data_IF_017429211807
#
_entry.id   IF_017429211807
#
_cell.length_a   1.000
_cell.length_b   1.000
_cell.length_c   1.000
_cell.angle_alpha   90.00
_cell.angle_beta   90.00
_cell.angle_gamma   90.00
#
_symmetry.space_group_name_H-M   'P 1'
#
loop_
_entity.id
_entity.type
_entity.pdbx_description
1 polymer ?
#
# COMPACT_ATOMS: atom_id res chain seq x y z
N UNK A 1 -5.69 34.14 33.47
CA UNK A 1 -6.32 33.50 32.48
C UNK A 1 -5.62 33.53 30.86
N UNK A 2 -6.23 35.00 30.47
CA UNK A 2 -6.04 35.25 29.04
C UNK A 2 -4.31 35.19 28.49
N UNK A 3 -3.34 35.97 29.26
CA UNK A 3 -2.04 36.11 29.12
C UNK A 3 -1.64 34.46 28.94
N UNK A 4 -1.83 32.88 29.48
CA UNK A 4 -1.68 31.90 29.15
C UNK A 4 -2.10 31.42 27.52
N UNK A 5 -3.47 31.66 27.90
CA UNK A 5 -4.42 31.58 26.59
C UNK A 5 -3.75 32.13 25.33
N UNK A 6 -3.40 33.56 25.41
CA UNK A 6 -2.72 34.30 24.17
C UNK A 6 -1.13 33.31 23.54
N UNK A 7 -0.65 33.25 25.19
CA UNK A 7 0.64 32.55 24.77
C UNK A 7 0.89 31.02 23.71
N UNK A 8 -0.03 30.26 24.79
CA UNK A 8 -0.39 28.87 24.01
C UNK A 8 -0.86 29.07 22.61
N UNK A 9 -1.93 30.22 22.42
CA UNK A 9 -2.14 30.33 20.60
C UNK A 9 -1.09 31.08 19.55
N UNK A 10 0.06 31.88 20.45
CA UNK A 10 1.18 32.90 19.86
C UNK A 10 1.84 31.49 19.36
N UNK A 11 2.41 30.50 20.40
CA UNK A 11 3.06 29.04 20.10
C UNK A 11 2.71 28.32 19.08
N UNK A 12 1.17 28.06 19.60
CA UNK A 12 0.17 27.09 18.19
C UNK A 12 0.79 27.49 16.72
N UNK A 13 0.15 29.23 16.61
CA UNK A 13 0.38 29.71 15.34
C UNK A 13 1.75 30.08 15.03
N UNK A 14 2.63 29.96 15.59
CA UNK A 14 4.56 29.99 15.50
C UNK A 14 4.69 28.75 14.65
N UNK A 15 4.31 27.72 15.63
CA UNK A 15 3.89 26.46 15.26
C UNK A 15 3.79 26.14 13.51
N UNK A 16 2.72 26.18 13.64
CA UNK A 16 1.68 25.95 12.81
C UNK A 16 2.25 26.60 11.15
N UNK A 17 3.23 28.20 11.13
CA UNK A 17 3.38 28.89 10.31
C UNK A 17 4.81 28.18 9.86
N UNK A 18 5.92 27.62 10.72
CA UNK A 18 7.14 27.21 11.10
C UNK A 18 6.56 25.39 9.90
N UNK A 19 5.45 25.23 10.52
CA UNK A 19 5.22 23.58 9.55
C UNK A 19 5.42 24.32 8.27
N UNK A 20 4.28 24.96 8.00
CA UNK A 20 3.84 25.53 6.51
C UNK A 20 5.48 25.84 5.79
N UNK A 21 6.26 27.19 6.16
CA UNK A 21 7.24 27.49 5.78
C UNK A 21 8.57 26.61 5.27
N UNK A 22 8.47 25.17 6.19
CA UNK A 22 9.77 24.06 5.75
C UNK A 22 8.80 22.97 5.37
N UNK A 23 9.07 22.72 4.52
CA UNK A 23 8.57 21.28 4.11
C UNK A 23 9.59 20.22 4.86
N UNK A 24 8.98 19.46 6.00
CA UNK A 24 9.42 18.36 7.15
C UNK A 24 9.72 17.04 6.35
N UNK A 25 10.12 17.09 4.92
CA UNK A 25 10.00 15.85 4.24
C UNK A 25 10.90 16.04 3.07
N UNK A 26 11.86 15.24 2.71
CA UNK A 26 12.45 15.56 1.69
C UNK A 26 11.55 14.16 0.37
N UNK A 27 11.76 14.64 -1.15
CA UNK A 27 10.87 13.39 -1.88
C UNK A 27 12.04 12.40 -1.55
N UNK A 28 11.62 11.05 -1.59
CA UNK A 28 12.49 9.84 -2.23
C UNK A 28 11.77 9.45 -2.99
N UNK A 29 13.07 9.00 -3.99
CA UNK A 29 12.47 8.62 -5.12
C UNK A 29 12.59 6.95 -5.11
N UNK A 30 11.37 6.14 -6.04
CA UNK A 30 11.68 4.95 -6.31
C UNK A 30 13.03 4.56 -6.45
N UNK A 31 13.38 3.15 -6.12
CA UNK A 31 15.24 2.61 -6.56
C UNK A 31 15.14 2.56 -8.20
N UNK A 32 13.89 2.10 -8.75
CA UNK A 32 13.21 1.13 -10.06
C UNK A 32 12.33 1.37 -10.56
N UNK A 33 11.84 1.54 -11.76
CA UNK A 33 10.47 2.11 -12.14
C UNK A 33 10.08 0.88 -11.99
N UNK A 34 8.53 0.77 -11.91
CA UNK A 34 8.09 -0.23 -11.48
C UNK A 34 7.57 -1.05 -12.56
N UNK A 35 7.25 0.10 -13.99
CA UNK A 35 6.84 -0.20 -15.27
C UNK A 35 8.26 -1.87 -15.39
N UNK A 36 9.11 -1.69 -15.09
CA UNK A 36 10.22 -2.83 -15.05
C UNK A 36 10.40 -4.35 -14.61
N UNK A 37 9.47 -3.90 -13.40
CA UNK A 37 8.84 -5.10 -12.80
C UNK A 37 9.09 -6.26 -13.89
N UNK A 38 9.35 -7.82 -13.21
CA UNK A 38 9.40 -8.36 -13.81
C UNK A 38 8.35 -9.05 -14.37
N UNK A 39 8.43 -9.49 -15.67
CA UNK A 39 7.07 -10.19 -16.12
C UNK A 39 6.55 -11.45 -16.23
N UNK A 40 7.58 -12.12 -15.61
CA UNK A 40 8.05 -13.79 -15.44
C UNK A 40 8.36 -13.84 -13.82
N UNK A 41 7.85 -14.45 -12.92
CA UNK A 41 8.02 -14.98 -11.48
C UNK A 41 7.78 -16.60 -11.00
N UNK A 42 8.80 -17.43 -11.40
CA UNK A 42 9.32 -18.44 -11.49
C UNK A 42 7.89 -18.91 -12.93
N UNK A 43 6.86 -19.75 -12.30
CA UNK A 43 6.23 -20.35 -13.32
C UNK A 43 5.07 -19.31 -13.89
N UNK A 44 4.34 -18.47 -13.50
CA UNK A 44 3.67 -16.83 -13.31
C UNK A 44 3.91 -16.14 -14.49
N UNK A 45 3.25 -15.77 -15.16
CA UNK A 45 3.32 -15.01 -16.67
C UNK A 45 2.31 -14.09 -16.18
N UNK A 46 2.71 -12.31 -16.60
CA UNK A 46 2.35 -11.31 -16.30
C UNK A 46 1.66 -10.61 -17.88
N UNK A 47 -0.03 -10.23 -17.02
CA UNK A 47 -0.03 -9.22 -18.28
C UNK A 47 -0.53 -7.73 -17.88
N UNK A 48 0.29 -6.55 -18.03
CA UNK A 48 -0.43 -5.28 -17.80
C UNK A 48 -1.68 -4.97 -17.61
N UNK A 49 -1.92 -3.96 -16.99
CA UNK A 49 -3.25 -3.16 -17.09
C UNK A 49 -3.00 -1.82 -16.59
N UNK A 50 -3.38 -0.73 -17.65
CA UNK A 50 -3.34 0.54 -17.21
C UNK A 50 -4.64 0.80 -16.58
N UNK A 51 -4.11 2.01 -15.59
CA UNK A 51 -5.21 2.70 -14.94
C UNK A 51 -5.61 3.93 -15.62
N UNK A 52 -7.05 4.09 -15.52
CA UNK A 52 -7.55 5.49 -16.18
C UNK A 52 -6.72 6.63 -15.86
N UNK A 53 -6.64 7.67 -16.87
CA UNK A 53 -6.24 9.03 -16.36
C UNK A 53 -7.09 9.30 -14.92
N UNK A 54 -8.65 8.93 -15.03
CA UNK A 54 -8.81 9.81 -13.94
C UNK A 54 -8.77 9.24 -12.79
N UNK A 55 -8.34 7.52 -12.76
CA UNK A 55 -7.70 7.24 -11.58
C UNK A 55 -6.97 7.41 -11.20
N UNK A 56 -5.17 7.68 -11.98
CA UNK A 56 -4.62 8.18 -11.69
C UNK A 56 -4.56 9.13 -10.97
N UNK A 57 -5.08 10.23 -11.57
CA UNK A 57 -5.43 12.01 -10.59
C UNK A 57 -5.65 11.72 -9.69
N UNK A 58 -6.82 11.37 -9.38
CA UNK A 58 -7.13 11.08 -8.00
C UNK A 58 -6.63 10.28 -7.02
N UNK A 59 -5.44 9.02 -7.50
CA UNK A 59 -4.38 8.86 -6.21
C UNK A 59 -3.32 9.51 -6.57
N UNK A 60 -3.00 10.22 -7.63
CA UNK A 60 -2.04 11.03 -7.40
C UNK A 60 -0.64 10.21 -7.18
N UNK A 61 -0.25 8.90 -7.40
CA UNK A 61 0.87 8.23 -7.13
C UNK A 61 2.17 8.73 -7.91
N UNK A 62 3.02 8.51 -7.46
CA UNK A 62 4.20 8.73 -7.82
C UNK A 62 4.86 7.57 -9.16
N UNK A 63 4.59 6.67 -9.11
CA UNK A 63 4.85 5.48 -10.17
C UNK A 63 4.39 4.66 -9.04
N UNK A 64 3.67 3.38 -10.15
CA UNK A 64 2.72 2.60 -10.04
C UNK A 64 2.70 1.23 -10.95
N UNK A 65 2.28 -0.08 -10.07
CA UNK A 65 2.47 -1.31 -11.27
C UNK A 65 0.63 -1.60 -10.71
N UNK A 66 -0.14 -2.21 -12.16
CA UNK A 66 -1.45 -3.18 -11.98
C UNK A 66 -0.95 -4.00 -13.27
N UNK A 67 -0.98 -4.95 -12.87
CA UNK A 67 -0.68 -6.27 -13.24
C UNK A 67 -1.24 -7.86 -12.49
N UNK A 68 -1.84 -8.37 -14.22
CA UNK A 68 -2.43 -9.72 -13.31
C UNK A 68 -1.35 -11.06 -13.36
N UNK A 69 -0.81 -11.82 -12.74
CA UNK A 69 -0.04 -12.74 -12.62
C UNK A 69 -1.09 -13.84 -12.86
N UNK A 70 -0.63 -14.92 -14.12
CA UNK A 70 -1.67 -16.28 -14.22
C UNK A 70 -0.56 -17.41 -14.75
N UNK A 71 -1.19 -18.60 -13.56
CA UNK A 71 -0.46 -19.98 -14.06
C UNK A 71 -1.80 -20.80 -14.13
N UNK A 72 -1.76 -21.55 -15.52
CA UNK A 72 -2.79 -22.30 -15.35
C UNK A 72 -3.80 -21.80 -14.78
N UNK A 73 -4.97 -21.88 -14.26
CA UNK A 73 -6.25 -21.84 -13.86
C UNK A 73 -6.38 -20.88 -12.61
N UNK A 74 -4.93 -20.41 -12.41
CA UNK A 74 -4.63 -19.62 -11.50
C UNK A 74 -4.05 -17.88 -11.50
N UNK A 75 -4.98 -17.12 -10.85
CA UNK A 75 -4.15 -15.68 -11.45
C UNK A 75 -4.41 -14.79 -9.81
N UNK A 76 -2.92 -13.88 -9.96
CA UNK A 76 -2.98 -13.38 -8.94
C UNK A 76 -2.98 -11.69 -9.37
N UNK A 77 -3.47 -10.80 -9.03
CA UNK A 77 -4.09 -9.40 -9.51
C UNK A 77 -3.12 -8.32 -8.50
N UNK A 78 -1.46 -7.93 -8.84
CA UNK A 78 -1.02 -7.08 -7.92
C UNK A 78 -1.60 -5.47 -8.27
N UNK A 79 -1.11 -5.06 -7.42
CA UNK A 79 -1.00 -3.34 -7.38
C UNK A 79 -0.24 -2.93 -6.36
N UNK A 80 0.76 -1.87 -6.86
CA UNK A 80 1.64 -1.48 -5.99
C UNK A 80 1.41 0.13 -6.39
N UNK A 81 1.32 0.71 -5.76
CA UNK A 81 1.26 2.56 -5.54
C UNK A 81 1.94 2.75 -4.86
N UNK A 82 3.31 3.80 -4.98
CA UNK A 82 4.53 4.13 -4.70
C UNK A 82 3.97 5.90 -4.71
N UNK A 83 4.59 6.26 -3.88
CA UNK A 83 4.71 7.49 -3.28
C UNK A 83 5.73 8.07 -2.41
N UNK A 84 6.16 8.94 -3.56
CA UNK A 84 8.01 9.41 -3.12
C UNK A 84 7.83 10.83 -1.69
N UNK A 85 6.67 10.82 -1.71
CA UNK A 85 6.29 12.26 -0.63
C UNK A 85 4.98 12.40 -0.28
N UNK A 86 3.80 12.58 0.52
CA UNK A 86 2.75 12.23 0.75
C UNK A 86 2.84 14.20 0.41
N UNK A 87 1.89 13.56 -0.88
CA UNK A 87 1.48 15.66 -1.56
C UNK A 87 0.21 15.76 -1.03
N UNK A 88 -0.18 17.14 -0.95
CA UNK A 88 -1.33 17.43 -0.68
C UNK A 88 -2.42 17.31 -1.31
N UNK A 89 -3.58 16.79 -1.00
CA UNK A 89 -4.86 15.90 -1.56
C UNK A 89 -4.25 14.53 -2.08
N UNK A 90 -2.92 14.04 -2.35
CA UNK A 90 -2.86 12.56 -2.42
C UNK A 90 -3.37 11.40 -1.07
N UNK A 91 -4.18 10.53 -1.16
CA UNK A 91 -4.10 9.35 -0.13
C UNK A 91 -4.72 8.24 -0.32
N UNK A 92 -3.32 7.65 0.56
CA UNK A 92 -2.98 6.03 0.17
C UNK A 92 -4.15 5.57 1.30
N UNK A 93 -5.10 4.68 0.70
CA UNK A 93 -6.68 4.14 1.08
C UNK A 93 -6.61 2.55 0.95
N UNK A 94 -6.92 1.94 1.80
CA UNK A 94 -7.31 0.00 1.73
C UNK A 94 -8.63 0.21 0.42
N UNK A 95 -8.76 -0.75 0.08
CA UNK A 95 -10.08 -1.46 -0.77
C UNK A 95 -11.34 -1.31 0.08
N UNK A 96 -10.74 -1.08 1.91
CA UNK A 96 -11.71 -0.26 2.24
C UNK A 96 -12.88 0.63 2.07
N UNK A 97 -12.32 1.63 1.27
CA UNK A 97 -12.85 2.50 1.28
C UNK A 97 -13.52 2.55 -0.50
N UNK A 98 -12.61 1.61 -1.19
CA UNK A 98 -13.31 1.85 -2.94
C UNK A 98 -14.13 0.98 -3.30
N UNK A 99 -14.11 -0.13 -2.47
CA UNK A 99 -14.64 -1.54 -3.11
C UNK A 99 -16.69 -2.00 -2.81
N UNK A 100 -16.77 -1.17 -1.58
CA UNK A 100 -18.23 -0.41 -0.98
C UNK A 100 -18.74 0.17 -1.93
N UNK A 101 -18.50 1.19 -2.54
CA UNK A 101 -18.65 1.96 -3.71
C UNK A 101 -18.94 1.61 -4.97
N UNK A 102 -18.29 0.30 -5.36
CA UNK A 102 -18.37 -0.32 -6.58
C UNK A 102 -19.28 -1.67 -6.19
N UNK A 103 -19.96 -1.84 -5.07
CA UNK A 103 -20.92 -2.91 -4.81
C UNK A 103 -20.56 -3.98 -4.07
N UNK A 104 -19.07 -4.30 -3.83
CA UNK A 104 -18.43 -5.45 -3.18
C UNK A 104 -18.95 -4.97 -1.44
N UNK A 105 -19.27 -6.32 -0.87
CA UNK A 105 -19.58 -6.48 0.51
C UNK A 105 -18.00 -6.88 1.27
N UNK A 106 -17.45 -6.09 2.47
CA UNK A 106 -16.32 -7.15 3.35
C UNK A 106 -17.54 -8.16 4.04
N UNK A 107 -16.93 -9.46 3.98
CA UNK A 107 -16.86 -10.63 4.94
C UNK A 107 -16.61 -10.66 5.94
N UNK A 108 -14.66 -10.54 5.51
CA UNK A 108 -13.69 -10.86 6.71
C UNK A 108 -12.96 -9.71 6.34
N UNK A 109 -12.15 -9.71 7.77
CA UNK A 109 -10.85 -8.86 7.56
C UNK A 109 -10.40 -9.45 8.76
N UNK A 110 -8.71 -9.62 8.34
CA UNK A 110 -8.52 -10.21 10.01
C UNK A 110 -6.58 -9.31 9.24
N UNK A 111 -5.84 -9.36 10.37
CA UNK A 111 -4.41 -8.90 10.35
C UNK A 111 -3.69 -9.96 10.38
N UNK A 112 -2.47 -10.64 9.56
CA UNK A 112 -1.37 -11.37 9.95
C UNK A 112 -0.30 -11.33 9.67
N UNK A 113 0.87 -11.94 9.59
CA UNK A 113 1.87 -12.36 9.71
C UNK A 113 2.37 -13.06 8.78
N UNK A 114 3.14 -13.01 7.82
CA UNK A 114 3.49 -13.89 6.95
C UNK A 114 5.27 -13.74 6.91
N UNK A 115 6.10 -15.44 7.09
CA UNK A 115 7.19 -15.35 7.43
C UNK A 115 7.52 -15.99 5.91
N UNK A 116 8.60 -15.44 5.46
CA UNK A 116 9.41 -15.81 3.95
C UNK A 116 11.09 -15.58 5.27
N UNK A 117 11.24 -16.75 4.12
CA UNK A 117 12.90 -16.65 4.90
C UNK A 117 14.32 -16.32 3.88
N UNK A 118 14.71 -15.08 4.89
CA UNK A 118 15.79 -14.59 4.67
C UNK A 118 15.27 -12.97 4.22
N UNK A 119 13.67 -12.83 4.51
CA UNK A 119 13.12 -11.90 4.67
C UNK A 119 12.71 -11.45 5.67
N UNK A 120 12.07 -9.60 6.01
CA UNK A 120 11.54 -9.33 7.39
C UNK A 120 10.07 -9.51 7.39
N UNK A 121 9.21 -10.20 8.34
CA UNK A 121 8.14 -10.47 8.70
C UNK A 121 6.95 -9.71 8.28
N UNK A 122 6.15 -9.80 6.84
CA UNK A 122 5.30 -8.94 6.57
C UNK A 122 4.11 -9.03 7.49
N UNK A 123 3.59 -8.03 7.80
CA UNK A 123 2.32 -7.91 8.57
C UNK A 123 1.42 -7.53 7.50
N UNK A 124 0.60 -8.10 7.06
CA UNK A 124 -0.65 -7.56 6.27
C UNK A 124 -1.80 -8.04 6.50
N UNK A 125 -2.86 -7.14 6.15
CA UNK A 125 -4.60 -7.58 6.15
C UNK A 125 -4.87 -8.73 5.13
N UNK A 126 -5.24 -9.38 5.07
CA UNK A 126 -5.99 -10.38 4.79
C UNK A 126 -7.70 -9.71 4.99
N UNK A 127 -8.45 -9.59 3.99
CA UNK A 127 -9.54 -9.55 3.34
C UNK A 127 -10.71 -10.16 2.51
N UNK A 128 -11.65 -10.65 2.95
CA UNK A 128 -12.66 -11.22 1.70
C UNK A 128 -13.77 -9.89 1.78
N UNK A 129 -13.83 -9.93 0.16
CA UNK A 129 -14.80 -9.32 -0.29
C UNK A 129 -16.02 -10.45 -0.95
N UNK A 130 -17.29 -9.89 -1.59
CA UNK A 130 -18.42 -10.47 -2.10
C UNK A 130 -19.51 -9.44 -2.74
N UNK A 131 -19.18 -9.90 -3.95
CA UNK A 131 -20.12 -9.50 -4.93
C UNK A 131 -21.04 -9.95 -5.90
N UNK A 132 -22.59 -10.44 -5.61
CA UNK A 132 -23.39 -11.32 -6.43
C UNK A 132 -22.97 -12.83 -5.43
N UNK A 133 -22.22 -13.94 -6.97
CA UNK A 133 -22.10 -14.80 -6.47
C UNK A 133 -20.42 -14.87 -6.23
N UNK A 134 -19.12 -14.10 -6.55
CA UNK A 134 -17.99 -13.44 -6.54
C UNK A 134 -17.26 -13.43 -5.35
N UNK A 135 -16.35 -13.99 -4.85
CA UNK A 135 -15.53 -13.88 -4.02
C UNK A 135 -14.56 -13.82 -4.56
N UNK A 136 -13.91 -12.84 -3.70
CA UNK A 136 -12.12 -12.16 -4.00
C UNK A 136 -11.48 -12.05 -2.51
N UNK A 137 -10.30 -12.51 -2.50
CA UNK A 137 -9.25 -12.37 -1.56
C UNK A 137 -8.41 -11.05 -1.85
N UNK A 138 -8.18 -10.67 -0.49
CA UNK A 138 -7.40 -9.26 -0.88
C UNK A 138 -6.09 -9.48 0.43
N UNK A 139 -4.82 -9.76 0.18
CA UNK A 139 -3.49 -9.82 0.78
C UNK A 139 -3.06 -7.81 0.63
N UNK A 140 -3.19 -6.87 1.59
CA UNK A 140 -2.38 -5.58 1.05
C UNK A 140 -1.92 -5.35 2.53
N UNK A 141 -0.93 -4.28 2.55
CA UNK A 141 -0.16 -3.62 3.38
C UNK A 141 0.79 -2.43 3.00
N UNK A 142 0.18 -1.58 3.74
CA UNK A 142 1.31 0.13 3.58
C UNK A 142 3.33 -0.50 4.01
N UNK A 143 3.48 -0.26 2.69
CA UNK A 143 5.44 -0.35 3.32
C UNK A 143 5.53 0.97 3.37
N UNK A 144 6.51 1.39 4.35
CA UNK A 144 7.20 2.28 4.81
C UNK A 144 8.88 2.45 4.81
N UNK A 145 9.96 2.24 4.11
CA UNK A 145 11.22 1.43 4.41
C UNK A 145 11.03 0.30 5.40
N UNK A 146 11.41 -0.31 6.42
CA UNK A 146 11.33 -1.63 6.74
C UNK A 146 10.11 -1.99 7.86
N UNK A 147 8.74 -1.39 7.88
CA UNK A 147 8.13 -1.24 8.50
C UNK A 147 6.74 -1.77 7.35
N UNK A 148 6.32 -2.61 8.00
CA UNK A 148 4.62 -3.40 6.87
C UNK A 148 3.94 -2.67 8.04
N UNK A 149 2.59 -2.03 7.29
CA UNK A 149 1.90 -1.45 8.65
C UNK A 149 0.26 -1.80 8.01
N UNK A 150 -0.16 -2.08 8.23
CA UNK A 150 -1.95 -2.78 7.99
C UNK A 150 -2.94 -1.89 8.70
N UNK A 151 -2.46 -0.27 9.04
CA UNK A 151 -3.80 0.37 9.84
C UNK A 151 -3.28 2.06 8.72
N UNK A 152 -4.41 2.22 8.27
CA UNK A 152 -4.31 3.54 8.07
C UNK A 152 -4.34 4.52 8.85
N UNK A 153 -4.46 4.54 10.05
CA UNK A 153 -4.29 5.53 11.20
C UNK A 153 -2.93 5.53 11.30
N UNK A 154 -2.48 3.96 11.76
CA UNK A 154 -1.01 3.93 12.38
C UNK A 154 0.14 4.51 11.04
N UNK A 155 -0.12 4.05 10.14
CA UNK A 155 0.12 4.94 8.29
C UNK A 155 0.32 6.25 8.85
N UNK A 156 -0.48 7.03 9.12
CA UNK A 156 -0.76 8.23 9.54
C UNK A 156 0.07 9.01 10.45
N UNK A 157 0.09 8.22 11.53
CA UNK A 157 0.73 8.69 12.60
C UNK A 157 2.91 8.23 12.18
N UNK A 158 3.23 7.38 11.48
CA UNK A 158 4.29 6.84 11.29
C UNK A 158 4.85 7.70 9.95
N UNK A 159 4.41 8.49 9.22
CA UNK A 159 4.38 9.46 8.18
C UNK A 159 4.76 10.67 9.23
N UNK A 160 4.32 10.97 10.18
CA UNK A 160 4.66 11.97 10.45
C UNK A 160 5.70 12.04 11.75
N UNK A 161 5.71 11.05 12.13
CA UNK A 161 7.17 10.73 13.16
C UNK A 161 8.09 10.77 12.10
N UNK A 162 8.20 10.05 11.11
CA UNK A 162 9.00 9.60 10.30
C UNK A 162 9.79 11.07 9.29
N UNK A 163 8.71 11.81 9.40
CA UNK A 163 8.74 13.31 8.72
C UNK A 163 10.04 14.14 9.77
N UNK A 164 9.83 14.08 11.32
CA UNK A 164 10.14 14.22 12.51
C UNK A 164 11.88 14.08 12.23
N UNK A 165 11.86 13.01 12.49
CA UNK A 165 12.98 11.81 12.65
C UNK A 165 13.90 11.39 11.38
N UNK A 166 13.54 11.46 10.45
CA UNK A 166 13.95 10.75 8.95
C UNK A 166 14.14 11.97 8.00
N UNK A 167 13.33 12.72 8.34
CA UNK A 167 12.68 14.23 6.69
C UNK A 167 12.05 13.26 6.04
N UNK A 168 11.40 12.21 6.20
CA UNK A 168 10.54 11.06 4.60
C UNK A 168 9.75 10.80 5.01
N UNK A 169 8.23 10.56 4.67
CA UNK A 169 7.15 10.17 4.48
C UNK A 169 6.70 9.41 3.21
N UNK A 170 7.53 9.36 2.57
CA UNK A 170 7.17 8.26 1.27
C UNK A 170 6.41 6.72 1.99
N UNK A 171 5.52 6.24 1.00
CA UNK A 171 4.86 4.86 1.49
C UNK A 171 4.59 3.94 -0.18
N UNK A 172 4.69 2.94 -0.47
CA UNK A 172 4.14 2.09 -1.09
C UNK A 172 2.65 1.12 -0.34
N UNK A 173 2.10 1.35 -1.26
CA UNK A 173 0.55 0.82 -1.00
C UNK A 173 1.10 -0.32 -2.07
N UNK A 174 0.95 -1.87 -1.29
CA UNK A 174 0.93 -3.16 -2.04
C UNK A 174 -0.28 -3.98 -2.25
N UNK A 175 -0.86 -4.32 -2.59
CA UNK A 175 -2.48 -5.55 -2.84
C UNK A 175 -2.00 -6.70 -3.65
N UNK A 176 -2.54 -7.41 -3.06
CA UNK A 176 -2.75 -8.84 -4.04
C UNK A 176 -3.99 -9.00 -3.92
N UNK A 177 -4.46 -9.17 -5.10
CA UNK A 177 -5.99 -10.48 -5.40
C UNK A 177 -6.11 -10.99 -5.86
N UNK A 178 -6.94 -12.12 -5.66
CA UNK A 178 -7.23 -13.35 -6.32
C UNK A 178 -8.86 -13.74 -5.98
N UNK A 179 -9.50 -14.36 -7.42
CA UNK A 179 -11.05 -14.70 -6.80
C UNK A 179 -10.67 -15.89 -6.90
N UNK A 180 -11.43 -16.31 -5.65
CA UNK A 180 -11.96 -17.55 -5.05
C UNK A 180 -12.60 -18.86 -6.08
N UNK A 181 -12.10 -19.50 -6.57
CA UNK A 181 -12.51 -20.85 -8.08
C UNK A 181 -12.88 -21.84 -7.28
N UNK A 182 -12.18 -22.60 -6.26
CA UNK A 182 -12.64 -23.89 -5.22
C UNK A 182 -13.00 -23.46 -4.53
N UNK A 183 -12.02 -23.17 -3.00
CA UNK A 183 -12.48 -22.61 -2.19
C UNK A 183 -10.94 -21.60 -1.44
N UNK A 184 -11.83 -20.96 -0.41
CA UNK A 184 -10.92 -19.85 0.29
C UNK A 184 -9.68 -19.98 0.40
N UNK A 185 -9.24 -21.43 1.04
CA UNK A 185 -8.00 -21.47 1.65
C UNK A 185 -7.28 -22.25 0.34
N UNK A 186 -7.47 -22.36 -0.90
CA UNK A 186 -6.57 -22.99 -1.58
C UNK A 186 -6.39 -21.62 -2.30
N UNK A 187 -7.36 -20.32 -2.24
CA UNK A 187 -7.15 -19.10 -2.70
C UNK A 187 -6.04 -18.75 -2.20
N UNK A 188 -6.18 -18.23 -0.65
CA UNK A 188 -4.88 -17.78 0.21
C UNK A 188 -4.08 -18.86 -0.45
N UNK A 189 -3.76 -19.92 -0.38
CA UNK A 189 -2.29 -20.63 -0.38
C UNK A 189 -1.67 -20.25 -1.13
N UNK A 190 -2.58 -20.19 -2.24
CA UNK A 190 -1.79 -19.68 -3.95
C UNK A 190 -1.18 -18.51 -3.48
N UNK A 191 -1.66 -17.33 -3.67
CA UNK A 191 -1.56 -15.93 -2.91
C UNK A 191 -0.27 -15.98 -2.20
N UNK A 192 -0.47 -16.54 -1.15
CA UNK A 192 0.82 -17.04 -0.32
C UNK A 192 2.45 -17.99 -0.92
N UNK A 193 1.93 -18.72 -1.50
CA UNK A 193 2.92 -19.15 -2.78
C UNK A 193 3.32 -17.98 -3.32
N UNK A 194 3.04 -17.57 -4.48
CA UNK A 194 3.10 -16.98 -4.78
C UNK A 194 3.54 -14.95 -4.56
N UNK A 195 3.74 -14.77 -3.20
CA UNK A 195 3.76 -13.96 -2.36
C UNK A 195 5.27 -14.12 -2.00
N UNK A 196 5.85 -15.17 -1.75
CA UNK A 196 6.73 -15.90 -0.85
C UNK A 196 8.07 -15.66 -1.82
N UNK A 197 7.61 -15.79 -3.62
CA UNK A 197 8.76 -15.36 -5.13
C UNK A 197 8.35 -13.98 -5.17
N UNK A 198 7.13 -13.02 -4.58
CA UNK A 198 7.28 -11.75 -4.93
C UNK A 198 7.97 -10.60 -4.15
N UNK A 199 7.61 -10.88 -2.99
CA UNK A 199 8.05 -10.06 -1.89
C UNK A 199 9.68 -9.49 -1.98
N UNK A 200 10.72 -10.61 -1.80
CA UNK A 200 11.86 -10.66 -2.29
C UNK A 200 12.64 -9.65 -3.65
N UNK A 201 11.80 -9.42 -4.37
CA UNK A 201 11.86 -8.64 -5.72
C UNK A 201 11.22 -7.34 -5.24
N UNK A 202 10.96 -7.01 -4.30
CA UNK A 202 10.58 -5.34 -4.23
C UNK A 202 11.99 -4.67 -3.56
N UNK A 203 12.76 -5.03 -2.74
CA UNK A 203 13.74 -4.87 -2.67
C UNK A 203 14.72 -3.81 -3.42
N UNK A 204 14.36 -4.48 -5.03
CA UNK A 204 15.34 -3.75 -5.92
C UNK A 204 14.50 -2.63 -6.44
N UNK A 205 13.27 -2.41 -5.57
CA UNK A 205 12.32 -1.13 -6.51
C UNK A 205 12.27 -0.08 -5.26
N UNK A 206 12.03 -0.45 -4.21
CA UNK A 206 11.23 0.12 -2.90
C UNK A 206 12.26 0.60 -1.81
N UNK A 207 12.67 1.92 -1.57
CA UNK A 207 13.51 2.31 -0.75
C UNK A 207 13.54 2.03 0.67
N UNK A 208 14.51 1.46 1.27
CA UNK A 208 15.00 1.05 2.55
C UNK A 208 14.77 2.50 3.74
#
# INVERSE_FOLDING_TARGET
>A
MGKRLLLVGLLVLGFALYVQARPFHDRVPIKQDLATFPMHIEDWRAADFSLSPGVLEQLRVTNYLMRDYRRDNESVNVYIGYYETQREGAQIHSPRHCLPGSGWVPTSHTTRTFEIEGQRPIHLVQAVYEKDSFHEVFLYWYQMKDATITNEYLLKAQMVFNSLKYRRNDAAFIRLSAPVRTTLEDTVATMETFMADFVPLLDDYLPE
#
